data_IF_470277855554
#
_entry.id   IF_470277855554
#
_cell.length_a   1.000
_cell.length_b   1.000
_cell.length_c   1.000
_cell.angle_alpha   90.00
_cell.angle_beta   90.00
_cell.angle_gamma   90.00
#
_symmetry.space_group_name_H-M   'P 1'
#
loop_
_entity.id
_entity.type
_entity.pdbx_description
1 polymer ?
#
# COMPACT_ATOMS: atom_id res chain seq x y z
N UNK A 1 -34.62 -13.35 -25.56
CA UNK A 1 -33.18 -12.87 -25.29
C UNK A 1 -32.70 -12.34 -24.01
N UNK A 2 -32.29 -12.86 -23.13
CA UNK A 2 -31.61 -12.44 -21.99
C UNK A 2 -30.31 -11.98 -22.59
N UNK A 3 -29.90 -10.72 -22.65
CA UNK A 3 -28.60 -10.23 -22.78
C UNK A 3 -27.59 -10.13 -21.34
N UNK A 4 -27.64 -11.11 -20.93
CA UNK A 4 -26.43 -11.17 -19.91
C UNK A 4 -25.09 -10.70 -20.11
N UNK A 5 -24.91 -9.50 -20.18
CA UNK A 5 -23.53 -8.76 -20.18
C UNK A 5 -22.47 -9.88 -19.42
N UNK A 6 -21.74 -10.76 -20.31
CA UNK A 6 -20.17 -11.14 -20.48
C UNK A 6 -19.71 -10.14 -20.33
N UNK A 7 -18.91 -9.71 -19.78
CA UNK A 7 -17.38 -8.69 -20.08
C UNK A 7 -16.36 -8.78 -18.64
N UNK A 8 -15.37 -9.81 -19.07
CA UNK A 8 -14.15 -9.22 -18.81
C UNK A 8 -13.44 -9.87 -17.14
N UNK A 9 -13.89 -11.05 -16.97
CA UNK A 9 -12.54 -11.71 -15.88
C UNK A 9 -11.93 -12.66 -16.48
N UNK A 10 -11.52 -12.40 -18.12
CA UNK A 10 -11.12 -13.27 -19.38
C UNK A 10 -9.67 -13.05 -19.16
N UNK A 11 -8.87 -12.19 -18.53
CA UNK A 11 -7.44 -11.69 -18.32
C UNK A 11 -6.09 -12.45 -17.20
N UNK A 12 -6.87 -12.19 -16.03
CA UNK A 12 -6.51 -11.72 -15.12
C UNK A 12 -5.99 -12.83 -14.09
N UNK A 13 -5.15 -14.26 -14.62
CA UNK A 13 -4.44 -15.53 -13.96
C UNK A 13 -4.40 -15.02 -12.69
N UNK A 14 -5.14 -15.41 -11.57
CA UNK A 14 -5.52 -15.83 -9.95
C UNK A 14 -4.10 -16.66 -9.69
N UNK A 15 -2.76 -16.30 -10.30
CA UNK A 15 -1.28 -16.70 -9.94
C UNK A 15 -0.95 -15.86 -8.15
N UNK A 16 -1.32 -14.59 -8.54
CA UNK A 16 -0.78 -14.05 -7.31
C UNK A 16 -0.94 -14.79 -5.88
N UNK A 17 -0.26 -15.39 -5.51
CA UNK A 17 -0.33 -16.28 -3.88
C UNK A 17 0.17 -14.98 -3.10
N UNK A 18 -0.15 -15.20 -2.08
CA UNK A 18 -0.26 -14.14 -0.81
C UNK A 18 1.62 -14.13 -0.47
N UNK A 19 2.61 -14.77 -0.84
CA UNK A 19 3.95 -13.94 -0.80
C UNK A 19 3.99 -13.06 -1.94
N UNK A 20 3.64 -13.14 -2.93
CA UNK A 20 3.74 -12.20 -4.42
C UNK A 20 2.67 -10.88 -4.45
N UNK A 21 1.70 -11.12 -3.54
CA UNK A 21 0.99 -9.87 -3.32
C UNK A 21 1.55 -9.08 -2.04
N UNK A 22 2.67 -9.90 -1.23
CA UNK A 22 3.17 -9.03 0.13
C UNK A 22 4.11 -8.17 -0.32
N UNK A 23 4.98 -9.22 -1.49
CA UNK A 23 6.05 -8.48 -2.31
C UNK A 23 5.95 -7.23 -3.53
N UNK A 24 4.82 -7.22 -3.61
CA UNK A 24 4.26 -5.98 -4.68
C UNK A 24 3.90 -4.72 -3.97
N UNK A 25 3.27 -5.19 -2.39
CA UNK A 25 3.10 -4.12 -2.08
C UNK A 25 4.08 -3.46 -1.00
N UNK A 26 5.00 -3.98 -0.75
CA UNK A 26 6.07 -3.57 -0.58
C UNK A 26 7.45 -3.13 -1.30
N UNK A 27 7.19 -3.47 -2.61
CA UNK A 27 7.48 -2.24 -4.01
C UNK A 27 6.56 -1.73 -4.09
N UNK A 28 5.85 -1.50 -3.75
CA UNK A 28 5.31 0.24 -4.33
C UNK A 28 5.36 1.33 -2.77
N UNK A 29 5.19 0.11 -1.51
CA UNK A 29 5.08 1.16 -0.21
C UNK A 29 6.94 1.93 -0.57
N UNK A 30 7.67 0.97 -0.82
CA UNK A 30 9.24 1.51 -0.39
C UNK A 30 9.36 2.35 -1.60
N UNK A 31 8.81 2.03 -2.93
CA UNK A 31 9.16 2.76 -4.68
C UNK A 31 8.69 3.90 -4.30
N UNK A 32 7.19 4.20 -4.33
CA UNK A 32 6.57 4.80 -4.29
C UNK A 32 6.60 5.97 -3.29
N UNK A 33 7.01 5.42 -1.78
CA UNK A 33 6.78 6.77 -0.86
C UNK A 33 7.89 6.22 -0.38
N UNK A 34 8.54 5.75 0.26
CA UNK A 34 9.91 5.97 1.06
C UNK A 34 10.95 7.08 0.55
N UNK A 35 11.19 7.08 -0.36
CA UNK A 35 12.30 8.13 -1.33
C UNK A 35 11.53 9.01 -1.25
N UNK A 36 10.58 9.66 -1.32
CA UNK A 36 10.41 11.12 -1.26
C UNK A 36 9.60 11.95 -0.12
N UNK A 37 9.25 11.16 0.63
CA UNK A 37 8.18 11.54 1.58
C UNK A 37 8.65 11.83 2.62
N UNK A 38 9.82 11.71 3.48
CA UNK A 38 11.05 11.33 4.40
C UNK A 38 11.41 12.70 4.11
N UNK A 39 11.98 13.39 2.97
CA UNK A 39 12.58 14.12 2.58
C UNK A 39 11.89 15.32 2.92
N UNK A 40 10.34 15.69 2.68
CA UNK A 40 9.82 16.10 2.95
C UNK A 40 9.38 16.78 3.98
N UNK A 41 9.16 15.69 4.83
CA UNK A 41 8.61 16.23 5.96
C UNK A 41 10.02 16.11 6.83
N UNK A 42 10.68 15.81 6.63
CA UNK A 42 12.21 16.43 7.55
C UNK A 42 12.41 17.69 7.17
N UNK A 43 11.98 18.55 6.13
CA UNK A 43 12.40 19.70 6.00
C UNK A 43 10.94 20.54 6.99
N UNK A 44 9.88 19.95 6.72
CA UNK A 44 8.99 20.76 7.62
C UNK A 44 9.07 20.34 9.15
N UNK A 45 9.23 19.57 9.80
CA UNK A 45 9.29 19.14 11.18
C UNK A 45 10.92 18.87 11.86
N UNK A 46 11.94 18.63 10.71
CA UNK A 46 13.23 18.78 11.51
C UNK A 46 13.42 17.35 12.27
N UNK A 47 13.95 16.98 13.39
CA UNK A 47 14.02 16.12 13.69
C UNK A 47 12.44 15.06 14.93
N UNK A 48 11.28 15.78 14.46
CA UNK A 48 10.36 15.73 14.91
C UNK A 48 9.44 14.69 13.98
N UNK A 49 10.29 14.42 12.75
CA UNK A 49 9.73 13.92 11.35
C UNK A 49 9.63 12.04 12.05
N UNK A 50 10.83 11.53 12.87
CA UNK A 50 10.72 10.35 12.82
C UNK A 50 9.66 10.03 13.69
N UNK A 51 9.33 10.85 15.09
CA UNK A 51 7.80 10.47 15.93
C UNK A 51 6.73 10.55 15.28
N UNK A 52 6.54 11.41 14.42
CA UNK A 52 5.12 11.36 13.31
C UNK A 52 5.53 10.34 12.22
N UNK A 53 6.29 9.84 12.10
CA UNK A 53 5.96 8.62 11.11
C UNK A 53 6.06 7.44 11.67
N UNK A 54 6.18 7.70 13.22
CA UNK A 54 6.18 6.25 14.53
C UNK A 54 4.70 6.10 14.41
N UNK A 55 4.14 7.34 14.58
CA UNK A 55 2.19 7.57 14.79
C UNK A 55 1.70 7.05 13.63
N UNK A 56 2.08 7.29 12.45
CA UNK A 56 1.47 7.25 11.21
C UNK A 56 1.61 5.89 11.05
N UNK A 57 2.77 5.14 11.15
CA UNK A 57 2.95 3.48 11.27
C UNK A 57 1.69 3.04 11.93
N UNK A 58 1.84 3.48 13.07
CA UNK A 58 0.73 2.97 14.23
C UNK A 58 -0.65 2.69 13.70
N UNK A 59 -1.21 4.16 13.32
CA UNK A 59 -2.34 4.41 12.53
C UNK A 59 -2.92 3.20 11.24
N UNK A 60 -1.99 3.25 10.13
CA UNK A 60 -1.73 2.39 9.29
C UNK A 60 -2.07 1.17 9.70
N UNK A 61 -0.90 0.26 10.83
CA UNK A 61 -0.84 -1.11 11.60
C UNK A 61 -2.57 -1.43 12.02
N UNK A 62 -3.20 -0.36 12.57
CA UNK A 62 -4.47 -0.45 13.06
C UNK A 62 -5.39 -0.58 11.73
N UNK A 63 -5.33 0.30 10.99
CA UNK A 63 -6.49 -0.07 9.99
C UNK A 63 -6.25 -1.69 9.37
N UNK A 64 -4.87 -1.98 9.06
CA UNK A 64 -4.36 -3.01 7.95
C UNK A 64 -4.95 -4.07 8.73
N UNK A 65 -5.20 -4.00 10.85
CA UNK A 65 -5.32 -5.21 11.31
C UNK A 65 -7.07 -5.70 11.28
N UNK A 66 -7.80 -4.40 11.05
CA UNK A 66 -9.49 -4.21 10.80
C UNK A 66 -9.42 -4.97 9.18
N UNK A 67 -8.30 -5.27 8.50
CA UNK A 67 -8.73 -5.97 7.32
C UNK A 67 -8.25 -7.52 7.60
N UNK A 68 -8.09 -7.74 8.29
CA UNK A 68 -7.81 -9.41 8.76
C UNK A 68 -9.10 -9.87 9.08
#
# INVERSE_FOLDING_TARGET
>A
MDVSGRTEDEGLLRTMGTPTLGLNIVNMVVGGGIFVLPGVIAMQLGSAAVLAYFVCSVAVALVFLCFA
#
